data_IF_738087645254
#
_entry.id   IF_738087645254
#
_cell.length_a   1.000
_cell.length_b   1.000
_cell.length_c   1.000
_cell.angle_alpha   90.00
_cell.angle_beta   90.00
_cell.angle_gamma   90.00
#
_symmetry.space_group_name_H-M   'P 1'
#
loop_
_entity.id
_entity.type
_entity.pdbx_description
1 polymer ?
#
# COMPACT_ATOMS: atom_id res chain seq x y z
N UNK A 1 -46.12 -18.01 -33.41
CA UNK A 1 -45.14 -17.03 -33.78
C UNK A 1 -44.20 -17.19 -32.62
N UNK A 2 -43.27 -18.02 -32.70
CA UNK A 2 -41.93 -18.20 -32.46
C UNK A 2 -41.05 -17.58 -31.36
N UNK A 3 -40.66 -18.61 -30.33
CA UNK A 3 -39.76 -18.65 -29.38
C UNK A 3 -38.11 -18.33 -30.39
N UNK A 4 -37.66 -17.39 -30.32
CA UNK A 4 -36.05 -17.86 -30.50
C UNK A 4 -35.23 -17.25 -29.54
N UNK A 5 -34.37 -18.10 -28.94
CA UNK A 5 -33.57 -18.06 -28.13
C UNK A 5 -32.27 -17.87 -28.76
N UNK A 6 -31.06 -17.19 -27.75
CA UNK A 6 -29.59 -17.12 -27.90
C UNK A 6 -29.34 -16.92 -26.80
N UNK A 7 -28.88 -16.97 -26.15
CA UNK A 7 -27.18 -17.83 -25.26
C UNK A 7 -26.31 -16.97 -25.76
N UNK A 8 -25.64 -16.27 -24.56
CA UNK A 8 -24.36 -16.59 -24.06
C UNK A 8 -23.05 -15.89 -25.05
N UNK A 9 -22.67 -14.89 -24.66
CA UNK A 9 -21.00 -14.85 -24.63
C UNK A 9 -20.45 -14.21 -22.97
N UNK A 10 -19.39 -14.76 -22.59
CA UNK A 10 -18.91 -14.77 -21.12
C UNK A 10 -17.69 -14.19 -21.43
N UNK A 11 -18.00 -12.95 -20.22
CA UNK A 11 -16.55 -12.72 -20.22
C UNK A 11 -16.29 -12.29 -18.65
N UNK A 12 -15.97 -13.47 -18.29
CA UNK A 12 -15.24 -13.02 -16.46
C UNK A 12 -13.92 -12.86 -16.93
N UNK A 13 -13.76 -11.45 -16.41
CA UNK A 13 -12.56 -10.76 -16.10
C UNK A 13 -12.09 -11.43 -14.82
N UNK A 14 -11.58 -12.24 -14.68
CA UNK A 14 -10.48 -12.10 -13.32
C UNK A 14 -9.70 -11.64 -13.16
N UNK A 15 -9.81 -11.06 -11.57
CA UNK A 15 -8.63 -10.14 -11.33
C UNK A 15 -7.58 -11.23 -10.94
N UNK A 16 -6.59 -10.89 -11.41
CA UNK A 16 -5.46 -11.68 -11.49
C UNK A 16 -4.89 -11.18 -9.79
N UNK A 17 -5.41 -12.26 -8.89
CA UNK A 17 -4.11 -12.23 -7.73
C UNK A 17 -3.00 -12.47 -8.28
N UNK A 18 -1.47 -12.14 -7.24
CA UNK A 18 -0.30 -12.19 -7.70
C UNK A 18 0.09 -13.81 -6.74
N UNK A 19 0.44 -14.77 -7.75
CA UNK A 19 1.01 -16.04 -7.02
C UNK A 19 1.93 -15.97 -6.05
N UNK A 20 1.25 -16.30 -4.44
CA UNK A 20 1.92 -16.96 -3.38
C UNK A 20 3.39 -17.54 -3.93
N UNK A 21 4.08 -17.24 -3.60
CA UNK A 21 5.48 -17.79 -3.66
C UNK A 21 5.61 -18.73 -2.73
N UNK A 22 5.07 -19.51 -2.19
CA UNK A 22 6.07 -20.40 -1.61
C UNK A 22 7.22 -21.61 -2.05
N UNK A 23 7.84 -21.67 -1.34
CA UNK A 23 9.23 -22.45 -1.75
C UNK A 23 9.49 -23.45 -2.28
N UNK A 24 8.89 -24.40 -3.59
CA UNK A 24 9.01 -25.54 -3.35
C UNK A 24 10.40 -25.94 -3.70
N UNK A 25 11.32 -27.00 -3.60
CA UNK A 25 12.36 -28.42 -3.77
C UNK A 25 12.20 -28.91 -3.22
N UNK A 26 12.57 -30.67 -3.42
CA UNK A 26 13.38 -30.92 -2.28
C UNK A 26 14.98 -31.42 -2.67
N UNK A 27 15.48 -32.75 -2.03
CA UNK A 27 16.87 -32.29 -1.85
C UNK A 27 17.63 -32.53 -2.88
N UNK A 28 18.92 -32.01 -3.74
CA UNK A 28 19.80 -32.97 -4.53
C UNK A 28 20.45 -33.89 -3.76
N UNK A 29 20.40 -35.50 -3.86
CA UNK A 29 21.66 -36.30 -3.66
C UNK A 29 22.75 -35.82 -4.46
N UNK A 30 23.77 -35.65 -3.87
CA UNK A 30 25.02 -36.05 -4.89
C UNK A 30 25.96 -36.96 -3.65
N UNK A 31 26.46 -38.22 -4.67
CA UNK A 31 27.00 -39.19 -3.82
C UNK A 31 28.87 -39.28 -4.82
N UNK A 32 29.47 -39.57 -3.89
CA UNK A 32 31.09 -40.31 -4.08
C UNK A 32 32.01 -39.14 -4.45
N UNK A 33 33.21 -39.11 -4.40
CA UNK A 33 34.04 -40.24 -4.38
C UNK A 33 34.94 -39.51 -3.65
N UNK A 34 35.72 -40.87 -2.73
CA UNK A 34 37.13 -40.76 -1.95
C UNK A 34 38.64 -39.84 -2.58
N UNK A 35 39.40 -39.45 -2.10
CA UNK A 35 40.99 -39.14 -1.89
C UNK A 35 41.73 -39.19 -3.37
N UNK A 36 42.61 -38.50 -3.43
CA UNK A 36 43.72 -38.32 -2.86
C UNK A 36 44.56 -36.98 -3.47
N UNK A 37 45.72 -36.58 -2.55
CA UNK A 37 46.71 -36.02 -2.49
C UNK A 37 48.04 -35.76 -4.23
N UNK A 38 48.43 -34.88 -4.58
CA UNK A 38 49.44 -34.38 -4.54
C UNK A 38 49.39 -32.72 -5.13
N UNK A 39 51.00 -32.31 -4.51
CA UNK A 39 51.51 -30.76 -4.99
C UNK A 39 51.77 -30.98 -6.39
N UNK A 40 51.77 -29.58 -7.39
CA UNK A 40 52.96 -29.13 -7.72
C UNK A 40 52.15 -28.13 -9.10
N UNK A 41 52.93 -26.36 -8.71
CA UNK A 41 53.40 -25.80 -9.82
C UNK A 41 52.24 -24.74 -9.98
N UNK A 42 52.84 -23.47 -10.03
CA UNK A 42 53.03 -22.26 -10.70
C UNK A 42 51.69 -21.68 -11.54
N UNK A 43 51.18 -21.30 -10.75
CA UNK A 43 50.26 -19.58 -11.54
C UNK A 43 49.94 -18.54 -10.43
N UNK A 44 51.01 -17.43 -11.16
CA UNK A 44 50.97 -16.36 -10.75
C UNK A 44 49.96 -15.37 -11.67
N UNK A 45 48.84 -15.98 -10.78
CA UNK A 45 47.50 -14.92 -11.97
C UNK A 45 45.95 -15.61 -11.25
N UNK A 46 45.78 -16.19 -10.28
CA UNK A 46 44.47 -16.80 -10.61
C UNK A 46 43.20 -16.41 -8.92
N UNK A 47 44.18 -15.78 -7.89
CA UNK A 47 43.10 -15.22 -6.52
C UNK A 47 42.83 -13.88 -7.10
N UNK A 48 41.55 -13.68 -8.17
CA UNK A 48 40.51 -12.64 -8.00
C UNK A 48 40.22 -12.70 -6.33
N UNK A 49 40.30 -12.02 -5.00
CA UNK A 49 39.95 -12.32 -3.94
C UNK A 49 37.97 -11.80 -4.13
N UNK A 50 37.63 -13.17 -3.94
CA UNK A 50 36.07 -12.95 -3.95
C UNK A 50 35.78 -12.47 -2.61
N UNK A 51 35.51 -10.96 -3.18
CA UNK A 51 34.91 -10.47 -2.48
C UNK A 51 33.67 -10.25 -1.71
N UNK A 52 33.66 -11.34 -0.46
CA UNK A 52 32.25 -11.67 -0.13
C UNK A 52 31.63 -9.99 0.61
N UNK A 53 31.21 -9.70 -0.37
CA UNK A 53 30.36 -8.93 0.48
C UNK A 53 29.14 -9.07 1.51
N UNK A 54 29.69 -9.36 2.31
CA UNK A 54 28.35 -9.48 3.08
C UNK A 54 27.46 -8.33 3.55
N UNK A 55 26.07 -8.60 2.82
CA UNK A 55 25.27 -7.39 2.81
C UNK A 55 25.53 -7.04 4.51
N UNK A 56 25.13 -5.81 5.00
CA UNK A 56 25.41 -5.45 6.13
C UNK A 56 23.73 -5.70 6.45
N UNK A 57 23.82 -6.69 7.04
CA UNK A 57 21.97 -6.62 7.67
C UNK A 57 21.53 -5.75 8.59
N UNK A 58 20.80 -4.98 7.88
CA UNK A 58 20.17 -3.61 9.25
C UNK A 58 19.37 -4.77 9.78
N UNK A 59 19.87 -4.41 11.29
CA UNK A 59 18.69 -4.92 11.89
C UNK A 59 17.52 -4.06 12.34
N UNK A 60 16.69 -4.02 11.64
CA UNK A 60 15.36 -3.25 11.35
C UNK A 60 14.72 -3.34 13.12
N UNK A 61 14.63 -2.58 13.88
CA UNK A 61 14.28 -3.08 15.21
C UNK A 61 13.16 -2.94 14.81
N UNK A 62 11.98 -3.83 15.06
CA UNK A 62 10.58 -4.15 14.78
C UNK A 62 9.64 -3.13 15.21
N UNK A 63 9.92 -2.21 16.72
CA UNK A 63 9.27 -1.88 17.03
C UNK A 63 9.32 -0.38 16.38
N UNK A 64 10.67 0.37 15.83
CA UNK A 64 11.20 1.25 15.09
C UNK A 64 9.60 1.28 13.83
N UNK A 65 9.54 0.04 13.06
CA UNK A 65 8.21 0.08 12.57
C UNK A 65 7.26 -0.05 12.75
N UNK A 66 6.72 -0.42 14.00
CA UNK A 66 5.42 -0.18 14.64
C UNK A 66 5.17 1.56 14.78
N UNK A 67 6.18 2.00 15.56
CA UNK A 67 5.90 3.41 15.83
C UNK A 67 5.74 4.29 14.96
N UNK A 68 6.64 4.60 14.19
CA UNK A 68 6.29 5.19 12.58
C UNK A 68 5.23 4.77 11.75
N UNK A 69 4.27 3.42 11.74
CA UNK A 69 2.79 3.06 11.75
C UNK A 69 1.80 4.09 12.54
N UNK A 70 1.87 3.85 13.68
CA UNK A 70 0.95 5.01 14.25
C UNK A 70 1.08 6.29 14.27
N UNK A 71 2.49 6.78 14.23
CA UNK A 71 2.63 8.31 13.47
C UNK A 71 1.95 8.52 12.48
N UNK A 72 2.05 7.62 11.43
CA UNK A 72 1.39 8.06 9.96
C UNK A 72 -0.29 7.90 10.36
N UNK A 73 -0.74 7.02 11.50
CA UNK A 73 -2.14 7.16 11.38
C UNK A 73 -2.83 8.40 11.98
N UNK A 74 -1.91 8.55 13.30
CA UNK A 74 -1.88 9.97 13.79
C UNK A 74 -1.94 11.00 12.65
N UNK A 75 -0.91 11.67 11.77
CA UNK A 75 -0.82 13.00 10.91
C UNK A 75 -1.83 12.36 10.15
N UNK A 76 -2.04 10.90 9.33
CA UNK A 76 -3.48 11.09 8.81
C UNK A 76 -5.00 11.41 9.12
N UNK A 77 -5.22 11.01 10.32
CA UNK A 77 -6.14 11.45 11.04
C UNK A 77 -6.49 13.47 11.36
N UNK A 78 -5.39 13.82 12.08
CA UNK A 78 -5.07 15.19 11.84
C UNK A 78 -5.06 16.09 10.88
N UNK A 79 -4.49 15.77 9.86
CA UNK A 79 -4.79 15.94 8.13
C UNK A 79 -6.35 16.51 8.10
N UNK A 80 -7.33 15.07 8.18
CA UNK A 80 -8.57 15.23 7.92
C UNK A 80 -9.43 15.75 8.54
N UNK A 81 -8.71 16.25 9.97
CA UNK A 81 -9.36 16.95 10.95
C UNK A 81 -9.46 18.61 10.19
N UNK A 82 -8.32 18.59 10.33
CA UNK A 82 -8.14 20.18 9.62
C UNK A 82 -8.79 20.49 8.37
N UNK A 83 -8.39 19.25 7.18
CA UNK A 83 -9.15 19.38 5.92
C UNK A 83 -10.79 19.61 6.52
N UNK A 84 -11.28 19.37 7.74
CA UNK A 84 -12.85 19.27 8.00
C UNK A 84 -13.06 21.05 8.18
N UNK A 85 -11.87 21.15 9.02
CA UNK A 85 -12.29 22.72 9.24
C UNK A 85 -12.22 23.85 8.11
N UNK A 86 -11.11 23.78 7.35
CA UNK A 86 -11.18 24.10 5.65
C UNK A 86 -12.82 23.89 5.00
N UNK A 87 -13.39 22.63 4.88
CA UNK A 87 -14.73 22.35 4.59
C UNK A 87 -15.69 23.21 5.31
N UNK A 88 -15.52 23.14 6.02
CA UNK A 88 -16.98 23.77 6.90
C UNK A 88 -16.42 25.28 6.54
N UNK A 89 -15.98 26.28 6.97
CA UNK A 89 -15.34 27.72 6.95
C UNK A 89 -15.78 27.76 5.59
N UNK A 90 -15.01 26.94 4.44
CA UNK A 90 -15.69 27.53 2.89
C UNK A 90 -17.37 27.06 2.72
N UNK A 91 -17.73 26.60 3.59
CA UNK A 91 -19.19 25.94 3.91
C UNK A 91 -19.73 27.69 4.60
N UNK A 92 -19.68 27.53 5.66
CA UNK A 92 -19.63 28.83 6.48
C UNK A 92 -19.87 30.26 5.63
N UNK A 93 -18.59 30.69 4.68
CA UNK A 93 -18.50 31.48 4.25
C UNK A 93 -19.28 31.82 2.65
N UNK A 94 -19.91 30.99 2.50
CA UNK A 94 -20.67 30.96 1.23
C UNK A 94 -22.26 32.06 1.16
N UNK A 95 -22.12 33.08 0.57
CA UNK A 95 -23.45 34.08 0.24
C UNK A 95 -24.05 33.50 -0.09
N UNK A 96 -25.20 33.11 0.22
CA UNK A 96 -26.38 32.65 -0.12
C UNK A 96 -27.50 33.27 -0.81
N UNK A 97 -27.61 34.92 -0.58
CA UNK A 97 -28.30 35.53 -1.26
C UNK A 97 -28.74 35.42 -2.65
N UNK A 98 -27.92 34.99 -3.67
CA UNK A 98 -28.08 34.93 -4.90
C UNK A 98 -28.38 33.80 -5.56
N UNK A 99 -28.60 32.55 -4.72
CA UNK A 99 -28.63 31.20 -4.93
C UNK A 99 -30.18 30.51 -4.73
N UNK A 100 -30.38 29.78 -5.92
CA UNK A 100 -31.23 29.20 -6.30
C UNK A 100 -32.07 28.41 -5.16
N UNK A 101 -33.63 28.22 -4.66
CA UNK A 101 -34.29 27.82 -3.48
C UNK A 101 -33.30 27.09 -2.85
N UNK A 102 -32.77 25.55 -3.52
CA UNK A 102 -32.62 23.94 -3.29
C UNK A 102 -31.17 24.46 -2.57
N UNK A 103 -30.18 25.15 -3.78
CA UNK A 103 -28.91 25.39 -2.96
C UNK A 103 -29.02 26.08 -1.65
N UNK A 104 -29.69 27.13 -1.24
CA UNK A 104 -30.05 28.42 -0.32
C UNK A 104 -30.18 27.09 0.66
N UNK A 105 -30.98 26.30 0.72
CA UNK A 105 -31.57 25.26 1.61
C UNK A 105 -30.92 24.49 1.81
N UNK A 106 -29.82 23.77 1.06
CA UNK A 106 -28.86 23.41 1.27
C UNK A 106 -27.66 23.83 2.28
N UNK A 107 -27.41 24.93 1.70
CA UNK A 107 -26.46 25.92 2.73
C UNK A 107 -26.73 26.13 3.85
N UNK A 108 -28.25 26.65 4.08
CA UNK A 108 -28.86 27.35 4.97
C UNK A 108 -28.44 26.06 6.37
N UNK A 109 -29.04 24.54 5.79
CA UNK A 109 -29.37 23.21 6.36
C UNK A 109 -27.77 23.38 7.12
N UNK A 110 -26.72 23.22 6.03
CA UNK A 110 -25.36 22.79 6.17
C UNK A 110 -24.51 23.45 7.28
N UNK A 111 -25.08 24.60 7.40
CA UNK A 111 -24.72 26.30 8.30
C UNK A 111 -24.74 25.91 9.68
N UNK A 112 -26.20 25.45 9.75
CA UNK A 112 -27.15 25.44 10.89
C UNK A 112 -26.08 24.05 11.72
N UNK A 113 -25.98 23.07 10.92
CA UNK A 113 -25.47 21.82 11.41
C UNK A 113 -23.81 22.11 11.99
N UNK A 114 -23.22 22.63 11.23
CA UNK A 114 -22.01 23.06 11.91
C UNK A 114 -21.53 23.91 12.98
N UNK A 115 -22.84 25.31 13.01
CA UNK A 115 -23.05 25.74 13.94
C UNK A 115 -23.04 25.31 15.66
N UNK A 116 -24.25 24.29 15.29
CA UNK A 116 -24.59 23.57 16.46
C UNK A 116 -23.43 22.68 16.71
N UNK A 117 -23.00 22.01 15.71
CA UNK A 117 -21.09 21.50 16.51
C UNK A 117 -20.21 21.72 16.70
N UNK A 118 -20.42 23.39 16.59
CA UNK A 118 -19.60 24.43 17.34
C UNK A 118 -19.63 25.23 18.54
N UNK A 119 -20.92 24.60 18.85
CA UNK A 119 -21.59 25.18 20.21
C UNK A 119 -21.92 26.79 19.58
N UNK A 120 -21.73 27.43 18.20
CA UNK A 120 -22.40 29.07 18.23
C UNK A 120 -24.10 29.06 18.34
N UNK A 121 -24.87 28.27 18.21
CA UNK A 121 -26.25 27.73 18.77
C UNK A 121 -26.27 26.96 19.53
#
# INVERSE_FOLDING_TARGET
>A
MDKLALQNKKETKKQSCPPSSAPSSKPHSFKGTKDKDEKEDTTLGLSRPEGRKAAKKREFEAGEALEGQKELIKISKEKMQAMQVVANDAIMSKDTSGMDELSCKFYLAKKKEIAERMGLL
#
